data_IF_997463156658
#
_entry.id   IF_997463156658
#
_cell.length_a   1.000
_cell.length_b   1.000
_cell.length_c   1.000
_cell.angle_alpha   90.00
_cell.angle_beta   90.00
_cell.angle_gamma   90.00
#
_symmetry.space_group_name_H-M   'P 1'
#
loop_
_entity.id
_entity.type
_entity.pdbx_description
1 polymer ?
#
# COMPACT_ATOMS: atom_id res chain seq x y z
N UNK A 1 -9.33 -10.35 14.78
CA UNK A 1 -9.41 -8.71 14.66
C UNK A 1 -10.05 -8.40 13.28
N UNK A 2 -9.92 -8.74 12.19
CA UNK A 2 -10.50 -8.29 11.11
C UNK A 2 -11.59 -8.94 10.66
N UNK A 3 -12.04 -9.98 11.59
CA UNK A 3 -13.17 -11.10 10.86
C UNK A 3 -14.38 -10.33 11.63
N UNK A 4 -14.18 -9.61 12.42
CA UNK A 4 -15.52 -9.12 12.92
C UNK A 4 -16.43 -8.13 12.11
N UNK A 5 -17.50 -8.97 12.02
CA UNK A 5 -18.78 -8.44 10.98
C UNK A 5 -19.06 -7.13 11.70
N UNK A 6 -19.23 -6.42 12.45
CA UNK A 6 -19.71 -5.30 12.89
C UNK A 6 -18.49 -4.12 12.72
N UNK A 7 -17.74 -3.40 12.11
CA UNK A 7 -16.78 -2.74 11.32
C UNK A 7 -17.66 -2.37 10.13
N UNK A 8 -17.51 -0.84 10.19
CA UNK A 8 -18.10 0.03 8.75
C UNK A 8 -17.06 -0.04 8.23
N UNK A 9 -15.86 0.57 8.73
CA UNK A 9 -14.52 0.56 7.85
C UNK A 9 -13.01 -0.20 8.60
N UNK A 10 -12.61 -0.60 7.75
CA UNK A 10 -10.79 -0.83 7.59
C UNK A 10 -9.84 0.21 7.56
N UNK A 11 -9.27 0.62 8.39
CA UNK A 11 -8.01 1.22 7.38
C UNK A 11 -6.51 0.32 7.58
N UNK A 12 -5.74 0.55 7.26
CA UNK A 12 -4.85 -0.35 6.26
C UNK A 12 -3.48 0.39 6.09
N UNK A 13 -2.73 1.18 6.49
CA UNK A 13 -2.08 2.19 6.27
C UNK A 13 -0.42 1.36 6.50
N UNK A 14 0.44 1.11 5.35
CA UNK A 14 1.69 0.73 5.03
C UNK A 14 2.04 -0.56 5.66
N UNK A 15 1.00 -1.09 5.55
CA UNK A 15 1.15 -2.71 6.27
C UNK A 15 1.29 -3.79 5.24
N UNK A 16 0.47 -3.61 3.84
CA UNK A 16 0.15 -4.64 2.90
C UNK A 16 1.56 -5.32 2.25
N UNK A 17 2.64 -4.57 1.93
CA UNK A 17 3.94 -4.32 1.65
C UNK A 17 4.46 -5.66 2.25
N UNK A 18 4.51 -5.39 4.01
CA UNK A 18 5.26 -6.48 4.92
C UNK A 18 4.55 -7.89 4.95
N UNK A 19 3.16 -8.09 4.30
CA UNK A 19 2.35 -9.38 4.06
C UNK A 19 3.21 -9.99 3.05
N UNK A 20 3.37 -11.61 3.57
CA UNK A 20 3.58 -12.86 2.20
C UNK A 20 2.53 -12.83 1.31
N UNK A 21 1.66 -12.56 1.74
CA UNK A 21 -0.17 -12.90 1.47
C UNK A 21 -1.22 -11.70 1.68
N UNK A 22 -0.63 -10.62 0.59
CA UNK A 22 -1.89 -9.70 1.16
C UNK A 22 -3.39 -10.23 0.78
N UNK A 23 -3.33 -10.88 -0.94
CA UNK A 23 -4.77 -11.01 -0.97
C UNK A 23 -5.66 -12.03 -0.29
N UNK A 24 -5.21 -12.80 0.75
CA UNK A 24 -5.99 -13.72 2.04
C UNK A 24 -6.42 -12.30 3.19
N UNK A 25 -5.79 -11.54 3.57
CA UNK A 25 -5.98 -10.88 4.24
C UNK A 25 -7.14 -9.62 3.42
N UNK A 26 -6.81 -8.82 2.65
CA UNK A 26 -8.01 -8.22 1.71
C UNK A 26 -8.89 -8.94 1.73
N UNK A 27 -9.13 -10.30 1.17
CA UNK A 27 -10.30 -10.95 0.88
C UNK A 27 -11.30 -11.15 2.05
N UNK A 28 -10.26 -11.37 3.14
CA UNK A 28 -11.58 -12.21 4.41
C UNK A 28 -12.01 -10.61 5.44
N UNK A 29 -11.53 -9.54 5.04
CA UNK A 29 -12.07 -8.63 5.57
C UNK A 29 -13.87 -8.87 5.38
N UNK A 30 -14.17 -8.44 6.65
CA UNK A 30 -16.02 -7.95 6.18
C UNK A 30 -16.34 -6.67 6.38
N UNK A 31 -15.85 -5.67 6.55
CA UNK A 31 -16.65 -4.36 6.53
C UNK A 31 -16.73 -3.70 4.99
N UNK A 32 -17.43 -2.81 4.98
CA UNK A 32 -17.89 -2.30 3.35
C UNK A 32 -17.01 -1.51 3.19
N UNK A 33 -15.95 -0.44 3.61
CA UNK A 33 -15.29 0.24 3.65
C UNK A 33 -13.45 -0.19 3.89
N UNK A 34 -12.96 0.26 2.89
CA UNK A 34 -11.17 -0.11 3.52
C UNK A 34 -10.63 1.78 2.53
N UNK A 35 -9.79 1.88 3.70
CA UNK A 35 -8.76 2.91 3.32
C UNK A 35 -7.24 2.27 3.51
N UNK A 36 -6.91 2.48 2.11
CA UNK A 36 -5.28 1.34 2.54
C UNK A 36 -4.21 2.38 2.07
N UNK A 37 -3.19 2.44 2.46
CA UNK A 37 -2.22 3.19 1.47
C UNK A 37 -0.78 2.04 1.59
N UNK A 38 0.13 2.58 0.86
CA UNK A 38 1.54 1.91 0.82
C UNK A 38 2.55 2.57 0.12
N UNK A 39 3.56 2.09 0.04
CA UNK A 39 4.96 2.97 -0.30
C UNK A 39 5.14 2.30 -1.99
N UNK A 40 5.33 2.79 -3.03
CA UNK A 40 5.33 2.76 -4.22
C UNK A 40 6.94 2.57 -4.55
N UNK A 41 7.06 1.17 -5.70
CA UNK A 41 8.63 1.36 -5.94
C UNK A 41 9.29 2.35 -6.23
N UNK A 42 10.25 2.72 -6.35
CA UNK A 42 10.98 3.93 -6.96
C UNK A 42 11.72 3.00 -8.10
N UNK A 43 11.52 3.36 -9.20
CA UNK A 43 12.33 3.18 -10.02
C UNK A 43 13.53 3.09 -10.31
N UNK A 44 14.54 3.93 -9.28
CA UNK A 44 15.95 4.50 -9.49
C UNK A 44 16.26 3.72 -7.94
N UNK A 45 15.91 3.02 -7.31
CA UNK A 45 16.04 2.09 -5.83
C UNK A 45 15.80 0.74 -6.07
N UNK A 46 16.84 0.23 -5.18
CA UNK A 46 16.84 -1.28 -5.26
C UNK A 46 15.76 -1.77 -4.07
N UNK A 47 15.10 -2.74 -4.34
CA UNK A 47 13.90 -2.97 -3.15
C UNK A 47 14.74 -2.85 -1.67
N UNK A 48 13.19 -2.49 -1.14
CA UNK A 48 13.41 -2.11 0.10
C UNK A 48 13.86 -3.62 1.08
N UNK A 49 14.45 -4.18 2.02
CA UNK A 49 14.93 -4.72 2.86
C UNK A 49 15.22 -4.47 4.09
N UNK A 50 14.48 -4.61 5.09
CA UNK A 50 14.80 -4.32 6.47
C UNK A 50 15.52 -5.39 7.01
N UNK A 51 16.38 -4.95 8.20
CA UNK A 51 17.33 -6.02 8.72
C UNK A 51 16.29 -6.96 9.38
N UNK A 52 14.92 -6.17 10.00
CA UNK A 52 14.36 -6.62 11.29
C UNK A 52 13.26 -7.17 10.24
N UNK A 53 12.62 -8.66 10.91
CA UNK A 53 11.25 -9.37 10.09
C UNK A 53 10.31 -8.40 9.64
N UNK A 54 9.69 -7.76 11.01
CA UNK A 54 8.56 -6.75 10.67
C UNK A 54 8.60 -5.60 9.86
N UNK A 55 10.26 -5.11 9.27
CA UNK A 55 10.28 -4.14 8.35
C UNK A 55 10.42 -4.48 7.03
N UNK A 56 10.98 -5.84 6.94
CA UNK A 56 10.77 -6.52 5.40
C UNK A 56 10.02 -6.08 4.13
N UNK A 57 9.94 -5.54 3.42
CA UNK A 57 8.95 -5.41 2.28
C UNK A 57 9.42 -6.62 1.30
N UNK A 58 7.98 -7.41 1.42
CA UNK A 58 8.12 -8.83 0.34
C UNK A 58 7.49 -8.41 -0.72
N UNK A 59 7.05 -7.06 -0.86
CA UNK A 59 5.96 -6.53 -1.84
C UNK A 59 6.49 -5.31 -2.10
N UNK A 60 7.40 -4.63 -3.62
CA UNK A 60 7.22 -3.61 -3.74
C UNK A 60 6.52 -3.35 -5.01
N UNK A 61 5.40 -2.83 -4.05
CA UNK A 61 3.97 -2.56 -5.11
C UNK A 61 4.48 -1.08 -6.29
N UNK A 62 3.83 -1.59 -7.93
CA UNK A 62 3.71 -0.09 -8.44
C UNK A 62 2.26 -0.15 -8.37
N UNK A 63 1.31 0.59 -8.54
CA UNK A 63 -0.55 0.91 -8.74
C UNK A 63 -0.75 -0.15 -9.33
N UNK A 64 -0.52 -0.61 -10.55
CA UNK A 64 -1.58 -1.32 -11.33
C UNK A 64 -1.20 -2.64 -10.69
N UNK A 65 -0.25 -3.18 -10.06
CA UNK A 65 -0.67 -4.30 -9.05
C UNK A 65 -1.02 -4.59 -8.24
N UNK A 66 -0.81 -3.05 -7.38
CA UNK A 66 -1.94 -3.09 -5.82
C UNK A 66 -3.38 -2.95 -6.26
N UNK A 67 -3.70 -2.12 -7.55
CA UNK A 67 -5.20 -2.01 -7.85
C UNK A 67 -5.52 -3.38 -8.32
N UNK A 68 -4.56 -4.19 -9.03
CA UNK A 68 -4.93 -5.42 -9.76
C UNK A 68 -5.59 -6.32 -8.34
N UNK A 69 -4.18 -6.33 -7.09
CA UNK A 69 -4.73 -6.92 -5.96
C UNK A 69 -6.53 -6.82 -5.37
N UNK A 70 -6.14 -5.38 -5.12
CA UNK A 70 -7.82 -4.88 -4.72
C UNK A 70 -8.80 -5.26 -5.57
N UNK A 71 -9.03 -5.06 -6.79
CA UNK A 71 -9.92 -5.52 -7.63
C UNK A 71 -10.21 -7.08 -7.64
N UNK A 72 -9.06 -8.25 -7.69
CA UNK A 72 -9.20 -9.86 -7.31
C UNK A 72 -9.75 -9.83 -5.74
N UNK A 73 -9.22 -9.16 -4.80
CA UNK A 73 -9.85 -9.65 -3.04
C UNK A 73 -10.77 -8.61 -3.08
N UNK A 74 -11.71 -8.47 -4.02
CA UNK A 74 -13.49 -7.95 -3.81
C UNK A 74 -13.63 -6.51 -3.52
N UNK A 75 -12.61 -6.01 -3.84
CA UNK A 75 -12.67 -3.96 -3.43
C UNK A 75 -12.53 -3.22 -4.91
N UNK A 76 -13.52 -2.39 -5.07
CA UNK A 76 -13.62 -1.27 -5.78
C UNK A 76 -13.08 -0.35 -5.26
N UNK A 77 -12.11 0.61 -6.25
CA UNK A 77 -11.25 1.60 -5.83
C UNK A 77 -12.34 3.03 -6.18
N UNK A 78 -12.86 3.71 -5.42
CA UNK A 78 -13.83 4.73 -5.75
C UNK A 78 -12.70 6.41 -5.57
N UNK A 79 -12.04 6.35 -4.98
CA UNK A 79 -10.99 7.38 -5.19
C UNK A 79 -9.20 7.25 -4.98
N UNK A 80 -8.21 7.49 -5.07
CA UNK A 80 -7.23 7.39 -5.08
C UNK A 80 -6.14 8.43 -5.20
N UNK A 81 -5.16 8.96 -4.24
CA UNK A 81 -4.21 9.60 -4.44
C UNK A 81 -2.97 9.08 -4.19
N UNK A 82 -1.50 10.23 -4.15
CA UNK A 82 -0.63 9.78 -4.51
C UNK A 82 0.19 11.06 -4.26
N UNK A 83 1.12 10.83 -3.41
CA UNK A 83 2.14 12.03 -2.84
C UNK A 83 3.61 11.56 -2.82
N UNK A 84 4.13 12.72 -2.68
CA UNK A 84 5.68 12.43 -2.78
C UNK A 84 6.09 12.57 -1.21
N UNK A 85 7.54 11.73 -1.25
CA UNK A 85 8.08 12.23 0.39
C UNK A 85 9.22 12.92 0.34
N UNK A 86 9.44 14.14 0.82
CA UNK A 86 10.50 14.88 0.29
C UNK A 86 11.46 14.51 1.81
N UNK A 87 12.66 14.58 1.59
CA UNK A 87 13.75 13.95 2.97
C UNK A 87 14.61 15.41 2.00
N UNK A 88 15.01 16.12 3.42
CA UNK A 88 15.85 17.16 4.09
C UNK A 88 17.24 17.22 3.69
N UNK A 89 17.73 16.08 2.70
CA UNK A 89 18.99 15.67 2.91
C UNK A 89 19.53 15.72 0.88
N UNK A 90 20.87 16.00 1.06
CA UNK A 90 21.40 16.71 -0.21
C UNK A 90 21.97 15.31 -1.02
N UNK A 91 21.94 15.33 -2.43
CA UNK A 91 22.07 13.55 -3.36
C UNK A 91 21.26 13.60 -4.31
N UNK A 92 21.40 13.04 -5.03
CA UNK A 92 20.66 12.60 -6.38
C UNK A 92 19.42 11.78 -6.29
N UNK A 93 19.88 10.77 -5.41
CA UNK A 93 18.68 10.19 -4.63
C UNK A 93 16.91 10.96 -4.07
N UNK A 94 17.59 11.86 -3.27
CA UNK A 94 16.64 13.04 -2.92
C UNK A 94 15.74 13.92 -3.78
N UNK A 95 16.34 14.13 -4.66
CA UNK A 95 16.68 14.92 -5.60
C UNK A 95 15.47 14.27 -6.54
N UNK A 96 15.35 13.31 -6.95
CA UNK A 96 14.51 12.47 -7.67
C UNK A 96 13.27 11.51 -6.88
N UNK A 97 13.36 11.98 -6.01
CA UNK A 97 12.09 11.91 -4.81
C UNK A 97 11.23 13.07 -4.98
N UNK A 98 11.91 13.86 -4.95
CA UNK A 98 11.11 15.08 -5.34
C UNK A 98 9.73 15.15 -6.52
N UNK A 99 10.19 14.48 -7.56
CA UNK A 99 9.48 13.97 -8.50
C UNK A 99 8.80 12.69 -8.98
N UNK A 100 9.05 11.87 -7.78
CA UNK A 100 8.53 10.70 -8.05
C UNK A 100 7.52 10.45 -7.01
N UNK A 101 6.38 10.30 -6.87
CA UNK A 101 5.16 9.66 -5.84
C UNK A 101 5.91 8.15 -5.22
N UNK A 102 6.00 8.54 -4.33
CA UNK A 102 6.50 7.34 -3.04
C UNK A 102 5.28 6.87 -2.63
N UNK A 103 4.21 7.09 -2.38
CA UNK A 103 2.82 7.04 -1.38
C UNK A 103 1.99 6.78 -2.70
N UNK A 104 1.19 5.62 -2.21
CA UNK A 104 -0.33 5.68 -2.88
C UNK A 104 -1.66 5.23 -1.65
N UNK A 105 -2.35 6.14 -1.65
CA UNK A 105 -3.54 5.98 -0.57
C UNK A 105 -4.94 5.46 -1.81
N UNK A 106 -5.85 4.57 -1.07
CA UNK A 106 -7.02 4.30 -1.65
C UNK A 106 -8.00 4.35 -0.74
N UNK A 107 -9.37 4.81 -1.35
CA UNK A 107 -10.64 4.85 -0.72
C UNK A 107 -11.21 3.90 -1.69
N UNK A 108 -11.74 2.39 -1.36
CA UNK A 108 -12.48 1.14 -1.58
C UNK A 108 -13.66 0.89 -0.67
N UNK A 109 -14.44 0.39 -1.71
CA UNK A 109 -15.97 0.35 -1.04
C UNK A 109 -15.93 -1.51 -1.74
N UNK A 110 -16.75 -2.22 -1.25
CA UNK A 110 -16.86 -3.47 -0.93
C UNK A 110 -17.73 -3.72 -2.44
N UNK A 111 -17.27 -4.93 -3.57
CA UNK A 111 -18.18 -4.96 -4.66
C UNK A 111 -19.10 -5.99 -4.09
#
# INVERSE_FOLDING_TARGET
VVTNPNFEAVTAFEIFEHLICPFNALRSIKAKKLISSLPLKLWFAQAYWGENECDRHYHEFEVKQFNMLLNKSGWEIKKSEKWISSDKIWGIRPILRFFTPRYYIVYCERN
#
